data_IF_800956350542
#
_entry.id   IF_800956350542
#
_cell.length_a   1.000
_cell.length_b   1.000
_cell.length_c   1.000
_cell.angle_alpha   90.00
_cell.angle_beta   90.00
_cell.angle_gamma   90.00
#
_symmetry.space_group_name_H-M   'P 1'
#
loop_
_entity.id
_entity.type
_entity.pdbx_description
1 polymer ?
#
# COMPACT_ATOMS: atom_id res chain seq x y z
N UNK A 1 -38.78 23.74 -17.28
CA UNK A 1 -38.49 22.17 -17.27
C UNK A 1 -37.03 21.53 -17.34
N UNK A 2 -36.16 21.86 -18.56
CA UNK A 2 -35.48 21.28 -18.73
C UNK A 2 -33.99 21.33 -17.71
N UNK A 3 -33.84 22.17 -16.71
CA UNK A 3 -32.78 22.19 -15.56
C UNK A 3 -33.32 21.33 -14.72
N UNK A 4 -34.52 20.92 -14.37
CA UNK A 4 -34.58 19.63 -13.13
C UNK A 4 -34.93 18.48 -14.25
N UNK A 5 -34.81 18.09 -15.22
CA UNK A 5 -34.10 17.05 -16.46
C UNK A 5 -32.61 16.69 -15.77
N UNK A 6 -31.95 17.69 -16.33
CA UNK A 6 -30.45 17.53 -16.14
C UNK A 6 -30.13 17.44 -14.36
N UNK A 7 -31.00 17.87 -13.33
CA UNK A 7 -30.70 17.74 -12.05
C UNK A 7 -30.59 16.60 -11.93
N UNK A 8 -31.84 16.06 -12.32
CA UNK A 8 -32.65 14.07 -12.47
C UNK A 8 -31.26 13.02 -12.88
N UNK A 9 -30.96 13.67 -13.53
CA UNK A 9 -29.80 12.96 -15.00
C UNK A 9 -28.75 12.90 -13.67
N UNK A 10 -27.94 14.16 -13.14
CA UNK A 10 -27.00 13.71 -12.10
C UNK A 10 -26.86 13.30 -11.37
N UNK A 11 -28.34 13.26 -10.81
CA UNK A 11 -28.51 12.49 -9.19
C UNK A 11 -28.30 11.03 -9.70
N UNK A 12 -29.36 10.56 -10.93
CA UNK A 12 -29.55 9.42 -11.33
C UNK A 12 -27.64 8.56 -11.56
N UNK A 13 -27.02 9.50 -12.17
CA UNK A 13 -25.71 9.24 -12.40
C UNK A 13 -24.45 8.93 -11.23
N UNK A 14 -24.79 9.66 -10.62
CA UNK A 14 -24.18 9.27 -8.98
C UNK A 14 -24.60 8.51 -8.10
N UNK A 15 -25.88 7.61 -8.32
CA UNK A 15 -26.22 6.52 -8.43
C UNK A 15 -25.84 5.52 -8.72
N UNK A 16 -25.55 5.41 -9.58
CA UNK A 16 -24.59 4.31 -10.84
C UNK A 16 -23.07 4.79 -10.48
N UNK A 17 -22.61 5.30 -9.70
CA UNK A 17 -21.12 5.51 -9.26
C UNK A 17 -21.39 4.60 -7.95
N UNK A 18 -21.50 3.15 -8.31
CA UNK A 18 -21.52 1.75 -7.36
C UNK A 18 -19.94 2.28 -6.23
N UNK A 19 -20.42 2.33 -5.33
CA UNK A 19 -18.77 2.29 -4.40
C UNK A 19 -18.31 1.64 -4.86
N UNK A 20 -17.17 2.75 -4.62
CA UNK A 20 -15.91 2.30 -5.61
C UNK A 20 -15.17 1.37 -4.34
N UNK A 21 -15.31 -0.01 -3.80
CA UNK A 21 -15.40 -0.58 -2.84
C UNK A 21 -13.79 -0.89 -2.84
N UNK A 22 -13.39 -0.24 -2.10
CA UNK A 22 -11.71 0.16 -1.40
C UNK A 22 -11.90 -1.37 -0.76
N UNK A 23 -10.94 -2.15 -1.05
CA UNK A 23 -10.49 -3.85 -0.09
C UNK A 23 -10.56 -3.19 1.49
N UNK A 24 -11.51 -4.08 1.79
CA UNK A 24 -11.71 -4.10 3.01
C UNK A 24 -10.78 -4.26 4.09
N UNK A 25 -9.31 -4.80 3.28
CA UNK A 25 -8.30 -4.25 4.17
C UNK A 25 -7.26 -2.85 3.77
N UNK A 26 -7.91 -2.34 2.64
CA UNK A 26 -7.69 -0.72 2.29
C UNK A 26 -8.32 0.15 3.32
N UNK A 27 -9.86 -0.59 3.67
CA UNK A 27 -10.35 0.43 4.87
C UNK A 27 -10.13 0.77 6.36
N UNK A 28 -9.24 -0.60 6.69
CA UNK A 28 -8.38 -0.26 7.85
C UNK A 28 -7.71 0.47 8.31
N UNK A 29 -8.02 1.47 9.37
CA UNK A 29 -7.38 2.62 9.51
C UNK A 29 -5.64 2.19 10.40
N UNK A 30 -5.82 0.54 10.79
CA UNK A 30 -4.08 0.52 11.11
C UNK A 30 -3.45 0.10 10.29
N UNK A 31 -3.82 -0.54 9.22
CA UNK A 31 -3.41 -0.89 8.16
C UNK A 31 -2.84 0.54 7.39
N UNK A 32 -3.42 1.57 7.12
CA UNK A 32 -3.29 2.78 6.72
C UNK A 32 -2.78 3.73 7.19
N UNK A 33 -2.41 3.60 8.42
CA UNK A 33 -1.66 4.22 9.57
C UNK A 33 -0.33 3.31 9.16
N UNK A 34 -0.03 1.77 9.56
CA UNK A 34 1.50 1.66 9.29
C UNK A 34 1.68 1.67 7.39
N UNK A 35 0.92 1.79 6.76
CA UNK A 35 1.65 2.35 5.32
C UNK A 35 2.32 3.69 5.22
N UNK A 36 1.21 4.92 5.98
CA UNK A 36 2.24 6.14 5.99
C UNK A 36 2.99 5.93 7.04
N UNK A 37 2.86 5.30 8.11
CA UNK A 37 4.32 5.89 9.00
C UNK A 37 5.54 5.38 7.87
N UNK A 38 5.30 3.84 7.10
CA UNK A 38 6.45 3.23 6.32
C UNK A 38 7.04 4.10 5.22
N UNK A 39 5.85 4.96 4.97
CA UNK A 39 6.56 5.62 3.92
C UNK A 39 7.37 6.94 4.13
N UNK A 40 7.10 7.39 5.62
CA UNK A 40 7.83 7.98 6.56
C UNK A 40 9.42 7.69 6.50
N UNK A 41 9.34 6.59 7.90
CA UNK A 41 10.01 5.78 8.50
C UNK A 41 10.93 5.10 7.60
N UNK A 42 10.91 4.62 6.77
CA UNK A 42 11.36 3.02 5.90
C UNK A 42 11.29 1.96 6.57
N UNK A 43 10.65 1.89 7.16
CA UNK A 43 10.67 0.58 7.98
C UNK A 43 9.23 -0.06 8.54
N UNK A 44 8.85 -1.19 8.65
CA UNK A 44 7.70 -1.72 9.44
C UNK A 44 8.11 -2.37 10.32
N UNK A 45 8.48 -2.28 11.59
CA UNK A 45 8.77 -2.93 12.70
C UNK A 45 10.22 -2.98 12.81
N UNK A 46 10.64 -3.80 12.72
CA UNK A 46 12.11 -4.01 13.01
C UNK A 46 12.98 -4.26 11.77
N UNK A 47 12.11 -4.58 10.11
CA UNK A 47 12.06 -4.36 9.08
C UNK A 47 12.27 -2.91 8.58
N UNK A 48 13.34 -2.15 7.72
CA UNK A 48 13.86 -1.32 7.56
C UNK A 48 14.39 -1.49 6.21
N UNK A 49 13.76 -0.68 5.02
CA UNK A 49 13.84 -0.63 3.41
C UNK A 49 14.86 0.35 3.50
N UNK A 50 16.38 0.54 2.86
CA UNK A 50 17.10 0.98 2.23
C UNK A 50 17.05 1.97 1.62
N UNK A 51 16.16 1.66 0.54
CA UNK A 51 15.65 1.97 -0.42
C UNK A 51 14.21 2.84 -0.18
N UNK A 52 13.45 3.30 0.99
CA UNK A 52 12.79 3.87 1.29
C UNK A 52 13.58 4.89 1.97
N UNK A 53 14.64 4.97 2.01
CA UNK A 53 15.35 5.95 3.16
C UNK A 53 14.89 7.25 2.70
N UNK A 54 13.95 8.25 2.49
CA UNK A 54 13.96 9.45 1.89
C UNK A 54 14.59 10.22 3.05
N UNK A 55 15.61 11.20 2.45
CA UNK A 55 15.99 12.35 3.43
C UNK A 55 14.79 13.02 3.18
N UNK A 56 14.73 14.48 4.05
CA UNK A 56 13.82 15.51 3.73
C UNK A 56 14.37 16.34 3.08
N UNK A 57 14.94 16.32 2.06
CA UNK A 57 15.49 16.91 1.35
C UNK A 57 15.41 15.76 -0.08
N UNK A 58 14.88 14.95 -0.43
CA UNK A 58 14.73 14.21 -1.28
C UNK A 58 15.82 13.64 -1.93
N UNK A 59 17.28 13.40 -0.94
CA UNK A 59 18.06 13.27 -1.51
C UNK A 59 18.68 11.45 -0.71
N UNK A 60 18.91 10.32 -0.71
CA UNK A 60 19.54 9.34 -0.21
C UNK A 60 20.77 9.72 0.36
N UNK A 61 20.39 9.76 2.27
CA UNK A 61 21.86 9.52 3.06
C UNK A 61 22.92 9.65 3.10
N UNK A 62 22.93 8.70 2.15
CA UNK A 62 24.22 7.98 1.95
C UNK A 62 25.09 8.12 1.21
N UNK A 63 26.02 8.69 1.30
CA UNK A 63 27.39 9.65 0.49
C UNK A 63 27.68 8.72 -0.47
N UNK A 64 28.82 9.06 -1.54
CA UNK A 64 28.92 8.94 -2.95
C UNK A 64 29.98 7.71 -3.39
N UNK A 65 29.07 6.97 -3.78
CA UNK A 65 30.10 6.23 -4.68
C UNK A 65 29.72 4.51 -4.73
N UNK A 66 28.39 4.35 -4.12
CA UNK A 66 28.02 3.00 -4.32
C UNK A 66 26.60 2.61 -3.66
N UNK A 67 26.04 3.28 -3.87
CA UNK A 67 24.36 3.46 -4.04
C UNK A 67 23.88 3.31 -5.83
N UNK A 68 24.05 2.29 -6.52
CA UNK A 68 23.31 2.08 -7.17
C UNK A 68 22.35 0.60 -6.71
N UNK A 69 20.88 1.21 -6.73
CA UNK A 69 20.14 -0.26 -6.47
C UNK A 69 20.78 -1.12 -7.76
N UNK A 70 21.08 -2.15 -7.44
CA UNK A 70 21.97 -3.44 -8.28
C UNK A 70 20.73 -3.47 -9.67
N UNK A 71 20.85 -3.30 -10.46
CA UNK A 71 20.59 -3.38 -11.86
C UNK A 71 19.24 -4.46 -11.95
N UNK A 72 19.64 -5.68 -11.36
CA UNK A 72 18.10 -6.36 -10.35
C UNK A 72 16.78 -6.10 -10.09
N UNK A 73 17.42 -5.03 -9.05
CA UNK A 73 16.23 -4.59 -8.32
C UNK A 73 14.88 -3.75 -9.06
N UNK A 74 15.70 -2.83 -9.88
CA UNK A 74 15.28 -1.64 -10.48
C UNK A 74 14.26 -2.76 -12.03
N UNK A 75 15.30 -3.86 -12.24
CA UNK A 75 14.42 -4.75 -12.71
C UNK A 75 13.47 -5.71 -12.17
N UNK A 76 13.40 -5.54 -11.02
CA UNK A 76 12.40 -6.23 -9.97
C UNK A 76 11.25 -5.72 -9.64
N UNK A 77 11.21 -4.46 -9.91
CA UNK A 77 9.79 -3.12 -9.64
C UNK A 77 9.45 -2.83 -8.21
N UNK A 78 10.21 -2.98 -7.55
CA UNK A 78 9.81 -3.21 -5.92
C UNK A 78 10.01 -1.61 -5.70
N UNK A 79 8.91 -1.19 -5.55
CA UNK A 79 8.81 0.22 -5.26
C UNK A 79 9.06 0.23 -3.47
N UNK A 80 9.57 1.13 -2.71
CA UNK A 80 9.51 1.05 -1.58
C UNK A 80 7.70 1.42 -1.03
N UNK A 81 6.64 2.06 -1.79
CA UNK A 81 5.27 1.73 -1.60
C UNK A 81 4.70 0.67 -1.77
N UNK A 82 5.34 -0.09 -2.16
CA UNK A 82 4.63 -1.53 -2.23
C UNK A 82 5.61 -2.59 -1.56
N UNK A 83 6.59 -2.26 -0.89
CA UNK A 83 7.02 -2.84 -0.05
C UNK A 83 6.45 -2.42 1.66
N UNK A 84 6.32 -1.22 1.59
CA UNK A 84 5.28 -0.58 2.90
C UNK A 84 4.28 -1.52 2.81
N UNK A 85 3.33 -1.71 1.43
CA UNK A 85 1.70 -2.50 1.70
C UNK A 85 2.19 -3.80 2.15
N UNK A 86 2.68 -4.28 1.55
CA UNK A 86 3.16 -6.49 1.66
C UNK A 86 3.46 -6.24 2.80
N UNK A 87 4.14 -5.55 3.63
CA UNK A 87 4.80 -5.70 5.42
C UNK A 87 3.86 -5.20 5.92
N UNK A 88 3.00 -4.28 5.55
CA UNK A 88 1.92 -3.84 6.37
C UNK A 88 0.67 -4.38 6.61
N UNK A 89 0.27 -5.13 5.17
CA UNK A 89 -0.38 -6.27 5.48
C UNK A 89 -0.34 -7.11 6.04
N UNK A 90 1.17 -8.12 6.08
CA UNK A 90 1.70 -9.65 6.55
C UNK A 90 1.58 -9.03 7.85
N UNK A 91 1.71 -7.95 8.58
CA UNK A 91 1.62 -7.88 9.87
C UNK A 91 0.46 -7.95 10.83
N UNK A 92 -0.55 -7.15 9.84
CA UNK A 92 -2.11 -7.34 9.93
C UNK A 92 -2.89 -8.54 9.76
N UNK A 93 -2.46 -9.45 9.06
CA UNK A 93 -2.67 -10.85 9.09
C UNK A 93 -2.21 -11.83 10.38
N UNK A 94 -1.61 -11.80 10.33
CA UNK A 94 -0.37 -12.23 11.88
C UNK A 94 -1.43 -11.21 12.88
N UNK A 95 -1.94 -10.32 13.29
CA UNK A 95 -2.39 -10.45 14.27
C UNK A 95 -3.92 -10.70 13.90
N UNK A 96 -4.56 -10.67 12.94
CA UNK A 96 -6.04 -11.14 12.78
C UNK A 96 -5.98 -12.83 13.32
N UNK A 97 -4.56 -13.64 12.52
CA UNK A 97 -4.59 -14.61 12.67
C UNK A 97 -4.48 -15.25 14.16
N UNK A 98 -3.62 -14.46 14.87
CA UNK A 98 -4.00 -14.38 16.67
C UNK A 98 -4.98 -14.53 17.09
N UNK A 99 -5.91 -13.34 16.89
CA UNK A 99 -7.38 -13.23 17.25
C UNK A 99 -7.95 -14.36 16.70
N UNK A 100 -7.76 -15.24 16.10
CA UNK A 100 -8.65 -16.25 14.85
C UNK A 100 -9.81 -15.38 14.57
N UNK A 101 -9.36 -14.46 13.48
CA UNK A 101 -10.07 -13.06 12.37
C UNK A 101 -9.98 -14.68 11.19
N UNK A 102 -10.60 -14.31 10.23
CA UNK A 102 -10.62 -15.28 9.00
C UNK A 102 -10.21 -13.61 7.87
N UNK A 103 -9.03 -13.90 6.78
CA UNK A 103 -7.79 -13.39 6.71
C UNK A 103 -8.77 -11.84 5.50
N UNK A 104 -8.51 -11.36 5.07
CA UNK A 104 -9.32 -10.07 4.35
C UNK A 104 -8.62 -9.68 2.88
N UNK A 105 -8.69 -9.71 2.21
CA UNK A 105 -8.37 -8.80 0.77
C UNK A 105 -7.77 -7.44 0.87
N UNK A 106 -6.47 -6.84 0.61
CA UNK A 106 -5.38 -5.43 0.23
C UNK A 106 -5.74 -5.41 -1.06
N UNK A 107 -5.72 -3.98 -1.61
CA UNK A 107 -5.35 -3.44 -3.23
C UNK A 107 -6.34 -4.90 -4.04
N UNK A 108 -7.04 -5.39 -3.59
CA UNK A 108 -8.12 -6.47 -4.98
C UNK A 108 -7.19 -8.12 -4.79
N UNK A 109 -6.09 -7.85 -3.91
CA UNK A 109 -5.38 -9.69 -3.52
C UNK A 109 -5.80 -10.14 -2.43
N UNK A 110 -5.50 -10.99 -2.13
CA UNK A 110 -5.49 -12.44 -0.93
C UNK A 110 -4.45 -11.67 -0.39
N UNK A 111 -3.98 -11.84 0.73
CA UNK A 111 -2.77 -11.56 1.20
C UNK A 111 -1.76 -12.92 1.21
N UNK A 112 -0.82 -12.90 0.30
CA UNK A 112 0.35 -14.16 -0.19
C UNK A 112 1.72 -13.83 -0.03
N UNK A 113 2.37 -14.87 0.67
CA UNK A 113 3.80 -15.11 1.48
C UNK A 113 4.36 -15.26 0.27
N UNK A 114 5.40 -13.91 0.24
CA UNK A 114 6.53 -13.85 -1.20
C UNK A 114 7.42 -14.91 -0.52
N UNK A 115 7.93 -16.00 -1.44
CA UNK A 115 9.25 -17.41 -0.97
C UNK A 115 9.96 -17.16 -1.78
N UNK A 116 11.20 -16.81 -1.85
CA UNK A 116 12.43 -16.78 -2.40
C UNK A 116 12.26 -15.04 -3.02
N UNK A 117 11.24 -14.08 -2.98
CA UNK A 117 11.22 -12.84 -3.45
C UNK A 117 10.65 -13.36 -4.88
N UNK A 118 10.09 -14.35 -5.33
CA UNK A 118 9.20 -14.37 -6.77
C UNK A 118 7.58 -14.89 -5.96
N UNK A 119 6.63 -14.04 -6.76
CA UNK A 119 5.28 -14.17 -7.06
C UNK A 119 4.94 -15.43 -7.31
#
# INVERSE_FOLDING_TARGET
MASFRWILLVIALSCLVDALDASAGDADPIYRSCVGQCEKSGCVGDICFQHCKFSSDGKPIDGPWYMQEPLYLRWKQWDCQSDCRYHCMLAREEEREKLGSKPVKYHGKWPFIRVFGIQ
#
